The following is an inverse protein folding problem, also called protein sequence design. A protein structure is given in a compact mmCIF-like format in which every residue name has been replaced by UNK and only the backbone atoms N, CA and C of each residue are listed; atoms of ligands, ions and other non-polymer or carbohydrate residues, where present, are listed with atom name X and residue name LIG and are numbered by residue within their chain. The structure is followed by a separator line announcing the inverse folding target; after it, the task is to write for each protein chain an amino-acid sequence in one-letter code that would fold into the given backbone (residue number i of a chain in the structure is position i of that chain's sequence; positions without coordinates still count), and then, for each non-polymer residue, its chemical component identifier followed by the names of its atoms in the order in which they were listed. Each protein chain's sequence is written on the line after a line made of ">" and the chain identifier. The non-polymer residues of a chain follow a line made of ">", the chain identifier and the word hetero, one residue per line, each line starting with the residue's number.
data_IF_202457548898
#
_entry.id   IF_202457548898
#
_cell.length_a   1.000
_cell.length_b   1.000
_cell.length_c   1.000
_cell.angle_alpha   90.00
_cell.angle_beta   90.00
_cell.angle_gamma   90.00
#
_symmetry.space_group_name_H-M   'P 1'
#
loop_
_entity.id
_entity.type
_entity.pdbx_description
1 polymer ?
#
# COMPACT_ATOMS: atom_id res chain seq x y z
N UNK A 1 -6.43 5.22 0.25
CA UNK A 1 -6.58 3.92 1.13
C UNK A 1 -5.29 3.11 1.32
N UNK A 2 -5.68 2.69 2.73
CA UNK A 2 -4.45 2.26 3.47
C UNK A 2 -4.63 0.44 3.50
N UNK A 3 -3.55 -0.30 2.85
CA UNK A 3 -3.82 -1.46 2.92
C UNK A 3 -2.39 -2.23 3.55
N UNK A 4 -2.65 -3.62 4.31
CA UNK A 4 -1.65 -4.20 5.01
C UNK A 4 -1.68 -5.28 5.24
N UNK A 5 -0.50 -6.23 5.32
CA UNK A 5 -0.81 -7.54 5.98
C UNK A 5 -0.62 -7.65 7.32
N UNK A 6 -2.12 -8.18 8.52
CA UNK A 6 -1.48 -7.72 9.66
C UNK A 6 -0.04 -9.03 10.40
N UNK A 7 0.28 -9.65 9.80
CA UNK A 7 1.08 -11.01 10.12
C UNK A 7 2.35 -11.11 9.35
N UNK A 8 2.67 -10.02 8.68
CA UNK A 8 4.05 -9.47 7.84
C UNK A 8 3.94 -7.71 8.34
N UNK A 9 4.70 -6.83 7.44
CA UNK A 9 5.39 -5.88 7.59
C UNK A 9 5.24 -4.86 6.28
N UNK A 10 4.28 -5.65 5.34
CA UNK A 10 3.55 -5.10 3.80
C UNK A 10 2.40 -4.15 3.97
N UNK A 11 2.71 -2.55 3.46
CA UNK A 11 1.49 -1.66 3.82
C UNK A 11 1.79 -1.32 2.16
N UNK A 12 0.73 -0.48 1.58
CA UNK A 12 0.36 0.23 0.47
C UNK A 12 -0.24 1.16 1.04
N UNK A 13 -0.09 2.60 0.38
CA UNK A 13 -0.79 3.85 0.09
C UNK A 13 -1.41 3.58 -1.21
N UNK A 14 -2.65 3.58 -1.19
CA UNK A 14 -3.68 3.64 -2.62
C UNK A 14 -4.32 4.74 -3.00
N UNK A 15 -3.44 5.82 -3.87
CA UNK A 15 -4.35 6.81 -4.09
C UNK A 15 -5.36 7.17 -5.53
N UNK A 16 -5.21 6.45 -6.39
CA UNK A 16 -6.54 6.20 -7.42
C UNK A 16 -6.42 4.99 -8.00
N UNK A 17 -7.75 4.86 -8.51
CA UNK A 17 -7.47 3.42 -9.50
C UNK A 17 -8.12 4.12 -10.66
N UNK A 18 -7.09 2.82 -11.67
CA UNK A 18 -7.65 3.48 -12.93
C UNK A 18 -9.19 2.98 -13.37
N UNK A 19 -9.76 3.93 -14.34
CA UNK A 19 -11.00 3.81 -14.80
C UNK A 19 -11.14 2.75 -15.76
N UNK A 20 -9.98 2.73 -16.45
CA UNK A 20 -10.19 1.47 -17.55
C UNK A 20 -10.75 0.55 -16.98
N UNK A 21 -9.75 -0.38 -15.83
CA UNK A 21 -10.45 -1.40 -15.37
C UNK A 21 -10.90 -1.61 -14.28
N UNK A 22 -11.07 -0.67 -13.53
CA UNK A 22 -11.51 -0.26 -11.94
C UNK A 22 -10.80 -1.89 -11.21
N UNK A 23 -9.45 -1.88 -11.68
CA UNK A 23 -8.51 -2.76 -10.61
C UNK A 23 -7.35 -2.28 -10.49
N UNK A 24 -6.46 -1.77 -11.36
CA UNK A 24 -5.22 -1.68 -11.21
C UNK A 24 -5.38 -0.04 -10.31
N UNK A 25 -4.68 -0.06 -9.59
CA UNK A 25 -4.25 1.21 -8.21
C UNK A 25 -3.09 1.64 -8.25
N UNK A 26 -2.88 3.17 -8.20
CA UNK A 26 -1.37 4.14 -8.19
C UNK A 26 -1.03 3.61 -6.95
N UNK A 27 -0.25 3.76 -6.33
CA UNK A 27 0.17 4.21 -5.22
C UNK A 27 1.75 4.16 -4.70
N UNK A 28 1.99 3.89 -3.08
CA UNK A 28 2.97 3.60 -2.65
C UNK A 28 3.10 2.13 -1.72
N UNK A 29 4.04 1.21 -2.17
CA UNK A 29 4.12 -0.23 -1.87
C UNK A 29 5.20 0.04 -1.00
N UNK A 30 4.88 -0.39 0.20
CA UNK A 30 6.48 -1.12 1.15
C UNK A 30 6.34 -2.55 1.63
N UNK A 31 6.99 -3.36 1.52
CA UNK A 31 7.22 -4.52 1.38
C UNK A 31 8.02 -5.20 2.92
N UNK A 32 8.13 -4.18 3.43
CA UNK A 32 9.43 -4.25 4.74
C UNK A 32 10.71 -4.28 4.49
N UNK A 33 11.09 -4.17 3.69
CA UNK A 33 12.54 -4.39 2.93
C UNK A 33 13.23 -3.06 3.31
N UNK A 34 12.70 -1.94 3.60
CA UNK A 34 13.43 -0.42 3.83
C UNK A 34 13.28 -0.07 2.39
N UNK A 35 12.87 0.16 1.17
CA UNK A 35 13.16 0.32 0.13
C UNK A 35 11.24 0.19 -0.16
N UNK A 36 10.53 1.56 0.45
CA UNK A 36 9.10 1.61 -0.54
C UNK A 36 9.27 2.61 -1.84
N UNK A 37 8.33 2.55 -3.02
CA UNK A 37 8.28 2.50 -4.36
C UNK A 37 7.17 2.79 -4.52
N UNK A 38 7.38 3.93 -5.47
CA UNK A 38 6.13 4.38 -6.28
C UNK A 38 5.59 2.96 -7.41
N UNK A 39 4.59 2.80 -7.39
CA UNK A 39 4.26 1.70 -8.88
C UNK A 39 2.33 1.77 -8.62
N UNK A 40 2.12 0.30 -9.69
CA UNK A 40 1.12 0.50 -10.26
C UNK A 40 0.87 -1.29 -9.63
N UNK A 41 -0.49 -1.16 -9.00
CA UNK A 41 -0.69 -2.94 -8.48
C UNK A 41 -2.19 -2.91 -8.82
N UNK A 42 -2.41 -4.15 -9.36
CA UNK A 42 -3.52 -4.73 -9.48
C UNK A 42 -4.45 -5.31 -7.98
N UNK A 43 -5.98 -4.86 -7.61
CA UNK A 43 -6.57 -5.30 -6.36
C UNK A 43 -6.80 -6.75 -6.39
N UNK A 44 -6.90 -7.34 -7.87
CA UNK A 44 -7.36 -8.37 -7.61
C UNK A 44 -6.20 -9.64 -7.40
N UNK A 45 -4.79 -9.23 -7.12
CA UNK A 45 -3.36 -9.79 -7.34
C UNK A 45 -3.19 -9.17 -5.69
N UNK A 46 -3.32 -8.55 -4.93
CA UNK A 46 -3.73 -8.00 -3.65
C UNK A 46 -4.38 -9.22 -3.04
N UNK A 47 -5.57 -9.30 -4.14
CA UNK A 47 -6.26 -10.07 -3.00
C UNK A 47 -6.22 -11.87 -2.61
N UNK A 48 -5.53 -12.11 -3.51
CA UNK A 48 -4.60 -13.33 -3.75
C UNK A 48 -3.56 -13.10 -2.51
N UNK A 49 -3.23 -12.55 -2.28
CA UNK A 49 -2.20 -12.09 -1.22
C UNK A 49 -2.55 -12.95 -0.09
N UNK A 50 -1.89 -13.86 0.75
CA UNK A 50 -1.65 -14.71 2.15
C UNK A 50 -0.59 -14.52 2.75
N UNK A 51 -0.36 -13.30 4.09
CA UNK A 51 0.60 -13.61 4.84
C UNK A 51 0.96 -14.99 5.60
N UNK A 52 2.13 -15.38 6.32
CA UNK A 52 2.65 -16.50 6.51
C UNK A 52 1.80 -17.13 7.48
N UNK A 53 0.84 -16.11 8.55
CA UNK A 53 -0.17 -17.00 8.92
C UNK A 53 -1.64 -17.35 8.59
N UNK A 54 -1.64 -16.97 7.01
CA UNK A 54 -2.89 -17.15 6.12
C UNK A 54 -3.45 -15.90 6.30
N UNK A 55 -3.25 -14.62 6.84
CA UNK A 55 -3.96 -13.93 6.75
C UNK A 55 -3.98 -13.05 5.86
N UNK A 56 -4.97 -12.60 5.55
CA UNK A 56 -5.39 -11.79 3.73
C UNK A 56 -4.69 -10.27 4.29
N UNK A 57 -4.47 -9.51 3.21
CA UNK A 57 -4.32 -8.31 2.92
C UNK A 57 -5.65 -7.81 3.43
N UNK A 58 -6.02 -6.50 4.84
CA UNK A 58 -6.66 -5.81 4.92
C UNK A 58 -6.73 -4.63 4.68
N UNK A 59 -7.44 -4.09 4.71
CA UNK A 59 -7.89 -2.23 4.55
C UNK A 59 -7.97 -1.78 5.83
N UNK A 60 -7.17 -0.68 6.13
CA UNK A 60 -7.75 0.09 7.41
C UNK A 60 -8.75 1.23 7.22
N UNK A 61 -9.60 0.56 7.80
CA UNK A 61 -10.70 2.04 7.65
C UNK A 61 -10.78 2.35 8.17
N UNK A 62 -9.87 3.48 9.16
CA UNK A 62 -9.54 4.51 10.11
C UNK A 62 -8.81 5.57 9.12
N UNK A 63 -8.16 5.20 7.76
CA UNK A 63 -7.29 5.68 7.54
C UNK A 63 -7.76 6.45 6.95
N UNK A 64 -7.26 8.32 7.16
CA UNK A 64 -7.54 9.34 5.81
C UNK A 64 -5.92 10.18 5.72
N UNK A 65 -6.29 10.22 4.32
CA UNK A 65 -5.31 10.78 3.87
C UNK A 65 -4.99 12.40 4.14
N UNK A 66 -3.97 12.71 4.76
CA UNK A 66 -3.61 13.97 5.24
C UNK A 66 -2.40 14.48 4.50
N UNK A 67 -1.71 14.42 3.49
CA UNK A 67 -1.05 14.53 2.50
C UNK A 67 -1.14 13.98 1.04
N UNK A 68 -0.68 14.95 -0.13
CA UNK A 68 -0.56 14.37 -1.29
C UNK A 68 0.32 13.15 -1.16
N UNK A 69 0.45 12.29 -2.12
CA UNK A 69 1.06 10.80 -2.26
C UNK A 69 2.42 11.00 -2.20
N UNK A 70 3.05 12.13 -3.28
CA UNK A 70 4.43 12.80 -3.82
C UNK A 70 4.87 12.65 -2.24
N UNK A 71 4.25 13.52 -1.42
CA UNK A 71 4.84 13.74 0.28
C UNK A 71 4.78 12.53 0.80
N UNK A 72 3.90 11.26 1.18
CA UNK A 72 4.12 10.23 1.70
C UNK A 72 5.28 9.16 0.99
N UNK A 73 5.36 9.25 -0.47
CA UNK A 73 6.47 8.84 -0.95
C UNK A 73 7.67 8.88 -0.73
N UNK A 74 7.80 10.88 -0.37
CA UNK A 74 9.47 11.59 0.11
C UNK A 74 9.66 11.49 1.80
N UNK A 75 8.37 10.83 2.53
CA UNK A 75 8.76 10.76 3.74
C UNK A 75 9.01 9.12 4.22
N UNK A 76 8.46 8.25 3.09
CA UNK A 76 8.31 6.59 3.24
C UNK A 76 10.10 6.50 2.79
N UNK A 77 10.66 7.27 1.68
CA UNK A 77 11.92 7.11 1.46
C UNK A 77 13.08 7.42 2.00
N UNK A 78 12.47 8.86 3.29
CA UNK A 78 13.42 9.38 4.14
C UNK A 78 13.68 8.43 5.32
N UNK A 79 12.45 7.32 5.50
CA UNK A 79 12.61 6.66 7.07
C UNK A 79 12.53 5.55 6.67
N UNK A 80 12.81 4.89 5.32
CA UNK A 80 13.01 3.54 4.92
C UNK A 80 11.58 2.85 4.64
N UNK A 81 10.84 3.55 5.61
CA UNK A 81 9.32 2.71 5.46
C UNK A 81 7.65 3.47 5.25
N UNK A 82 6.99 3.00 5.00
CA UNK A 82 5.62 3.99 5.00
C UNK A 82 5.41 4.78 6.91
N UNK A 83 5.35 6.12 6.59
CA UNK A 83 5.39 6.84 7.67
C UNK A 83 3.71 7.43 7.61
N UNK A 84 2.44 7.27 8.52
CA UNK A 84 1.42 7.74 8.00
C UNK A 84 0.94 8.30 9.53
#
# INVERSE_FOLDING_TARGET
>A
MRLFTPDAHAIWLLAWLDPADDDTATGIMDAGIGMPELGRIKLSDLASIVGPNKQPVMRDLYFQAMRPLSEYLRLAQENGSIVD
#
